data_IF_692847752498
#
_entry.id   IF_692847752498
#
_cell.length_a   1.000
_cell.length_b   1.000
_cell.length_c   1.000
_cell.angle_alpha   90.00
_cell.angle_beta   90.00
_cell.angle_gamma   90.00
#
_symmetry.space_group_name_H-M   'P 1'
#
loop_
_entity.id
_entity.type
_entity.pdbx_description
1 polymer ?
#
# COMPACT_ATOMS: atom_id res chain seq x y z
N UNK A 1 7.76 -12.46 1.90
CA UNK A 1 6.28 -12.94 2.66
C UNK A 1 6.05 -11.97 3.74
N UNK A 2 5.15 -11.64 4.45
CA UNK A 2 4.70 -10.63 5.32
C UNK A 2 3.93 -11.55 6.13
N UNK A 3 4.01 -11.29 7.27
CA UNK A 3 3.23 -12.62 8.34
C UNK A 3 2.61 -11.83 9.51
N UNK A 4 1.89 -12.19 9.73
CA UNK A 4 0.59 -11.47 10.41
C UNK A 4 0.07 -12.07 11.68
N UNK A 5 0.82 -12.15 12.69
CA UNK A 5 0.70 -12.85 14.07
C UNK A 5 -0.12 -12.08 15.03
N UNK A 6 -0.06 -11.16 15.33
CA UNK A 6 -0.86 -10.43 16.23
C UNK A 6 -1.52 -9.01 15.30
N UNK A 7 -2.56 -9.06 15.09
CA UNK A 7 -3.62 -7.96 14.41
C UNK A 7 -3.32 -6.62 15.32
N UNK A 8 -3.79 -6.62 16.32
CA UNK A 8 -3.59 -5.47 17.18
C UNK A 8 -2.16 -5.27 17.56
N UNK A 9 -1.04 -4.24 17.78
CA UNK A 9 -0.36 -3.73 18.38
C UNK A 9 -0.41 -2.55 19.74
N UNK A 10 -1.46 -1.77 19.32
CA UNK A 10 -1.50 -0.82 19.87
C UNK A 10 -0.48 0.27 19.88
N UNK A 11 0.62 -0.01 18.89
CA UNK A 11 1.62 1.10 18.58
C UNK A 11 1.01 2.66 18.09
N UNK A 12 -0.22 2.47 17.37
CA UNK A 12 -0.98 3.56 17.10
C UNK A 12 -1.76 4.26 17.58
N UNK A 13 -1.68 4.11 18.87
CA UNK A 13 -3.22 4.53 19.92
C UNK A 13 -2.86 5.93 20.29
N UNK A 14 -1.25 6.40 19.71
CA UNK A 14 -1.17 7.73 19.58
C UNK A 14 -1.51 8.66 18.62
N UNK A 15 -1.87 7.92 18.11
CA UNK A 15 -2.35 8.67 16.52
C UNK A 15 -1.98 8.83 15.74
N UNK A 16 -0.05 8.03 15.73
CA UNK A 16 0.92 7.81 14.87
C UNK A 16 1.06 6.21 14.16
N UNK A 17 1.33 6.13 13.10
CA UNK A 17 1.33 4.55 12.22
C UNK A 17 2.70 4.49 11.39
N UNK A 18 3.28 3.42 11.69
CA UNK A 18 4.35 3.25 10.98
C UNK A 18 4.50 2.63 9.97
N UNK A 19 5.32 3.42 8.72
CA UNK A 19 5.26 3.08 7.23
C UNK A 19 6.04 1.77 6.85
N UNK A 20 6.51 1.57 5.61
CA UNK A 20 6.69 0.15 5.39
C UNK A 20 8.27 0.59 5.20
N UNK A 21 9.24 1.44 5.56
CA UNK A 21 10.22 1.86 5.76
C UNK A 21 10.70 2.00 7.09
N UNK A 22 10.18 1.80 8.25
CA UNK A 22 10.35 2.28 9.73
C UNK A 22 9.96 3.74 10.00
N UNK A 23 9.59 4.68 9.09
CA UNK A 23 9.30 5.91 9.55
C UNK A 23 7.91 5.83 10.56
N UNK A 24 7.15 6.83 11.16
CA UNK A 24 6.46 6.77 11.76
C UNK A 24 6.03 8.52 11.48
N UNK A 25 4.77 8.51 11.07
CA UNK A 25 3.91 9.69 10.36
C UNK A 25 2.24 9.54 11.10
N UNK A 26 1.80 10.81 11.43
CA UNK A 26 0.55 11.14 11.82
C UNK A 26 -0.35 10.23 10.75
N UNK A 27 -1.61 9.48 11.11
CA UNK A 27 -2.79 9.05 10.66
C UNK A 27 -3.18 10.11 9.52
N UNK A 28 -2.91 11.32 9.79
CA UNK A 28 -3.58 12.31 9.19
C UNK A 28 -2.65 12.34 8.00
N UNK A 29 -1.53 12.29 7.93
CA UNK A 29 -0.75 12.52 6.96
C UNK A 29 -1.02 12.22 5.53
N UNK A 30 -1.32 13.43 4.07
CA UNK A 30 -1.28 12.76 2.82
C UNK A 30 -1.02 11.19 2.93
N UNK A 31 0.41 10.80 2.88
CA UNK A 31 0.79 9.97 2.61
C UNK A 31 -0.53 8.58 3.24
N UNK A 32 -0.57 8.74 4.38
CA UNK A 32 -1.82 7.74 5.11
C UNK A 32 -2.87 7.57 4.48
N UNK A 33 -3.60 8.87 4.21
CA UNK A 33 -5.02 8.68 3.36
C UNK A 33 -4.70 8.04 1.93
N UNK A 34 -3.98 8.76 1.35
CA UNK A 34 -3.57 7.81 -0.17
C UNK A 34 -3.57 6.31 -0.40
N UNK A 35 -2.61 5.42 0.34
CA UNK A 35 -2.68 3.85 0.57
C UNK A 35 -4.26 3.71 1.58
N UNK A 36 -4.42 4.73 1.95
CA UNK A 36 -6.03 4.41 2.85
C UNK A 36 -6.91 4.02 1.69
N UNK A 37 -7.48 5.34 1.12
CA UNK A 37 -8.17 5.21 -0.35
C UNK A 37 -8.23 3.78 -0.86
N UNK A 38 -6.84 3.47 -1.43
CA UNK A 38 -6.65 2.60 -2.26
C UNK A 38 -7.08 1.55 -1.75
N UNK A 39 -7.14 1.64 -0.37
CA UNK A 39 -7.27 -0.19 0.16
C UNK A 39 -8.55 -0.48 0.29
N UNK A 40 -9.27 0.82 0.53
CA UNK A 40 -10.90 1.00 0.16
C UNK A 40 -11.56 0.45 -1.01
N UNK A 41 -10.59 1.18 -2.14
CA UNK A 41 -11.07 0.74 -3.55
C UNK A 41 -10.67 -0.66 -3.65
N UNK A 42 -9.81 -1.57 -2.70
CA UNK A 42 -9.70 -2.90 -3.13
C UNK A 42 -10.72 -3.47 -2.49
N UNK A 43 -11.11 -3.05 -1.34
CA UNK A 43 -12.26 -3.75 -0.64
C UNK A 43 -13.53 -3.82 -1.51
N UNK A 44 -13.80 -2.71 -1.95
CA UNK A 44 -14.68 -2.20 -2.93
C UNK A 44 -14.86 -3.40 -4.26
N UNK A 45 -13.81 -3.48 -4.54
CA UNK A 45 -13.51 -4.40 -5.59
C UNK A 45 -13.84 -6.02 -5.30
N UNK A 46 -13.08 -5.97 -4.10
CA UNK A 46 -13.33 -7.32 -3.44
C UNK A 46 -14.75 -7.90 -3.29
N UNK A 47 -15.87 -7.06 -3.35
CA UNK A 47 -17.52 -7.11 -2.87
C UNK A 47 -17.68 -6.81 -4.28
N UNK A 48 -17.55 -6.08 -5.28
CA UNK A 48 -17.92 -6.37 -6.74
C UNK A 48 -17.72 -7.31 -7.54
N UNK A 49 -16.70 -7.92 -6.90
CA UNK A 49 -16.17 -8.90 -7.52
C UNK A 49 -16.88 -10.45 -6.83
N UNK A 50 -17.39 -10.60 -5.09
CA UNK A 50 -18.34 -11.52 -4.98
C UNK A 50 -19.40 -11.34 -5.42
N UNK A 51 -20.32 -10.80 -6.46
CA UNK A 51 -21.36 -10.57 -6.64
C UNK A 51 -21.31 -10.45 -8.14
N UNK A 52 -20.26 -9.75 -8.69
CA UNK A 52 -20.24 -10.06 -10.44
C UNK A 52 -19.49 -11.17 -11.17
N UNK A 53 -18.92 -11.68 -10.52
CA UNK A 53 -18.19 -13.03 -10.97
C UNK A 53 -18.61 -14.39 -10.44
N UNK A 54 -19.56 -15.87 -11.55
CA UNK A 54 -19.11 -17.32 -11.21
C UNK A 54 -17.74 -17.76 -10.05
N UNK A 55 -18.14 -18.26 -9.45
CA UNK A 55 -16.89 -18.52 -8.37
C UNK A 55 -15.79 -19.32 -9.07
N UNK A 56 -15.46 -19.81 -10.05
CA UNK A 56 -14.88 -20.24 -11.47
C UNK A 56 -14.05 -19.18 -12.34
N UNK A 57 -14.36 -17.99 -11.61
CA UNK A 57 -13.80 -16.95 -12.52
C UNK A 57 -13.75 -16.03 -11.85
N UNK A 58 -13.48 -16.00 -10.50
CA UNK A 58 -12.46 -15.01 -9.12
C UNK A 58 -11.76 -14.87 -9.58
N UNK A 59 -10.75 -14.70 -10.15
CA UNK A 59 -9.25 -14.89 -10.18
C UNK A 59 -8.79 -13.41 -10.10
N UNK A 60 -7.86 -12.99 -9.42
CA UNK A 60 -7.06 -12.18 -8.49
C UNK A 60 -6.35 -10.64 -9.44
N UNK A 61 -6.92 -10.87 -10.51
CA UNK A 61 -6.07 -10.06 -11.43
C UNK A 61 -6.52 -8.67 -10.34
N UNK A 62 -7.21 -7.65 -10.24
CA UNK A 62 -7.69 -7.04 -9.78
C UNK A 62 -6.84 -6.25 -8.89
N UNK A 63 -7.37 -7.35 -7.84
CA UNK A 63 -7.08 -6.80 -6.67
C UNK A 63 -5.11 -6.90 -6.55
N UNK A 64 -4.70 -7.61 -6.74
CA UNK A 64 -2.65 -7.84 -7.50
C UNK A 64 -2.39 -6.04 -8.17
N UNK A 65 -3.09 -5.50 -8.93
CA UNK A 65 -2.95 -4.35 -9.21
C UNK A 65 -3.21 -3.05 -8.38
N UNK A 66 -3.90 -3.44 -7.41
CA UNK A 66 -4.03 -2.28 -6.75
C UNK A 66 -2.85 -2.50 -5.49
N UNK A 67 -2.66 -3.98 -4.91
CA UNK A 67 -1.43 -4.04 -4.36
C UNK A 67 -0.38 -3.27 -4.79
N UNK A 68 -0.16 -3.62 -5.92
CA UNK A 68 1.25 -3.31 -6.59
C UNK A 68 1.31 -1.61 -6.24
N UNK A 69 -0.15 -0.67 -6.62
CA UNK A 69 0.13 0.66 -6.70
C UNK A 69 0.30 0.98 -5.15
N UNK A 70 -0.20 0.39 -3.95
CA UNK A 70 -0.06 0.59 -2.94
C UNK A 70 1.22 0.62 -1.92
N UNK A 71 1.83 -0.47 -2.68
CA UNK A 71 2.96 -0.60 -1.86
C UNK A 71 4.62 0.61 -1.91
N UNK A 72 4.74 0.93 -3.19
CA UNK A 72 5.24 1.90 -3.44
C UNK A 72 5.19 3.14 -2.61
N UNK A 73 3.59 3.62 -2.38
CA UNK A 73 3.54 4.76 -1.78
C UNK A 73 3.65 4.14 -0.04
N UNK A 74 3.90 3.48 0.20
CA UNK A 74 3.74 2.83 1.54
C UNK A 74 5.60 2.92 1.71
N UNK A 75 6.24 2.68 0.89
CA UNK A 75 7.74 2.66 0.94
C UNK A 75 8.48 3.63 0.40
N UNK A 76 8.15 5.28 -0.46
CA UNK A 76 8.35 5.74 -1.36
C UNK A 76 9.13 6.96 0.40
N UNK A 77 10.18 7.09 0.41
CA UNK A 77 10.86 8.15 1.38
C UNK A 77 10.39 9.43 0.92
N UNK A 78 9.90 10.40 1.93
CA UNK A 78 9.54 11.52 1.71
C UNK A 78 10.68 12.56 1.45
N UNK A 79 10.89 12.88 0.31
CA UNK A 79 11.79 13.94 0.00
C UNK A 79 11.96 14.85 1.23
N UNK A 80 13.15 15.36 1.83
CA UNK A 80 12.93 16.58 2.57
C UNK A 80 12.88 17.83 1.76
N UNK A 81 12.43 18.45 1.70
CA UNK A 81 11.83 19.91 0.77
C UNK A 81 13.03 20.50 0.92
N UNK A 82 13.55 20.29 -0.18
CA UNK A 82 14.87 21.21 -0.95
C UNK A 82 15.68 20.06 -0.98
N UNK A 83 15.78 19.11 -1.32
CA UNK A 83 16.40 17.73 -1.91
C UNK A 83 16.46 17.92 -3.47
N UNK A 84 17.00 18.79 -4.12
CA UNK A 84 16.90 18.73 -5.57
C UNK A 84 17.97 17.70 -6.65
N UNK A 85 17.45 16.23 -6.07
CA UNK A 85 18.10 15.21 -6.95
C UNK A 85 17.25 14.73 -7.73
N UNK A 86 17.55 14.59 -9.34
CA UNK A 86 16.53 13.66 -10.52
C UNK A 86 15.78 12.78 -10.12
N UNK A 87 14.37 12.74 -9.95
CA UNK A 87 13.93 11.48 -9.88
C UNK A 87 14.39 10.07 -10.80
N UNK A 88 14.62 9.19 -10.32
CA UNK A 88 15.16 8.07 -10.72
C UNK A 88 13.90 7.71 -11.56
N UNK A 89 14.15 7.34 -13.63
CA UNK A 89 13.38 7.39 -14.05
C UNK A 89 13.28 5.73 -14.06
N UNK A 90 11.91 5.14 -13.59
CA UNK A 90 10.94 3.94 -13.87
C UNK A 90 10.90 3.24 -14.35
N UNK A 91 12.07 2.21 -14.53
CA UNK A 91 11.97 1.79 -15.61
C UNK A 91 11.79 0.32 -15.85
N UNK A 92 10.28 0.11 -15.22
CA UNK A 92 9.67 -1.27 -15.41
C UNK A 92 9.80 -2.00 -14.93
N UNK A 93 10.82 -2.81 -14.64
CA UNK A 93 11.03 -3.71 -13.98
C UNK A 93 10.73 -4.41 -12.93
N UNK A 94 9.58 -5.42 -12.81
CA UNK A 94 9.06 -5.14 -11.33
C UNK A 94 10.09 -6.53 -10.43
N UNK A 95 11.18 -6.73 -10.60
CA UNK A 95 12.17 -7.18 -10.40
C UNK A 95 12.93 -7.14 -9.10
N UNK A 96 12.50 -6.22 -8.99
CA UNK A 96 13.47 -5.57 -7.05
C UNK A 96 12.76 -5.99 -5.74
N UNK A 97 11.68 -6.64 -6.33
CA UNK A 97 10.59 -6.91 -4.85
C UNK A 97 10.33 -8.27 -4.65
N UNK A 98 11.55 -9.08 -5.06
CA UNK A 98 11.40 -10.46 -4.59
C UNK A 98 12.30 -11.15 -4.51
N UNK A 99 12.89 -10.05 -3.06
CA UNK A 99 13.65 -11.20 -2.43
C UNK A 99 13.38 -10.26 -0.53
#
# INVERSE_FOLDING_TARGET
MVVLNRIYTRTGDGGDTSLGDGTRVSKTALRVECYGTVDEANAALGLARLHAAPPSQRRSAASRTTCSISAPISAARERKAGCASPMPRWNGSSDRWMR
#
